data_IF_670037985178
#
_entry.id   IF_670037985178
#
_cell.length_a   1.000
_cell.length_b   1.000
_cell.length_c   1.000
_cell.angle_alpha   90.00
_cell.angle_beta   90.00
_cell.angle_gamma   90.00
#
_symmetry.space_group_name_H-M   'P 1'
#
loop_
_entity.id
_entity.type
_entity.pdbx_description
1 polymer ?
#
# COMPACT_ATOMS: atom_id res chain seq x y z
N UNK A 1 2.12 -28.91 21.75
CA UNK A 1 2.30 -27.59 21.91
C UNK A 1 3.73 -27.85 21.17
N UNK A 2 5.04 -28.29 20.26
CA UNK A 2 5.96 -28.27 19.90
C UNK A 2 7.13 -27.37 19.91
N UNK A 3 6.65 -26.50 19.39
CA UNK A 3 7.14 -24.97 19.59
C UNK A 3 6.94 -24.01 20.51
N UNK A 4 8.54 -24.02 21.51
CA UNK A 4 8.41 -22.68 22.56
C UNK A 4 9.22 -21.98 21.92
N UNK A 5 8.50 -20.85 21.96
CA UNK A 5 9.82 -19.55 21.61
C UNK A 5 10.07 -18.90 22.43
N UNK A 6 11.36 -18.88 22.56
CA UNK A 6 12.09 -17.39 23.71
C UNK A 6 11.74 -16.33 23.23
N UNK A 7 11.72 -15.55 22.08
CA UNK A 7 11.23 -14.56 21.16
C UNK A 7 9.34 -14.59 20.78
N UNK A 8 8.75 -13.49 20.80
CA UNK A 8 7.67 -13.42 19.61
C UNK A 8 7.94 -11.99 19.49
N UNK A 9 7.48 -11.90 18.54
CA UNK A 9 7.78 -10.61 17.74
C UNK A 9 6.24 -10.34 16.76
N UNK A 10 5.97 -9.71 17.19
CA UNK A 10 4.93 -9.02 16.17
C UNK A 10 5.34 -7.49 15.73
N UNK A 11 4.65 -7.45 14.19
CA UNK A 11 4.74 -6.31 12.99
C UNK A 11 3.75 -6.29 12.79
N UNK A 12 2.79 -5.53 13.79
CA UNK A 12 1.13 -5.37 13.16
C UNK A 12 0.33 -4.66 13.39
N UNK A 13 -1.06 -3.98 13.52
CA UNK A 13 -1.59 -3.12 13.94
C UNK A 13 -2.03 -3.59 15.62
N UNK A 14 -2.44 -2.94 16.24
CA UNK A 14 -2.74 -2.92 18.17
C UNK A 14 -3.32 -4.24 18.40
N UNK A 15 -4.44 -4.13 17.54
CA UNK A 15 -5.74 -4.97 17.99
C UNK A 15 -5.56 -6.59 17.13
N UNK A 16 -4.42 -6.85 16.57
CA UNK A 16 -4.01 -8.09 16.33
C UNK A 16 -2.89 -9.01 17.01
N UNK A 17 -2.68 -8.09 18.15
CA UNK A 17 -1.76 -7.87 19.13
C UNK A 17 -2.01 -8.89 20.59
N UNK A 18 -3.37 -8.15 21.03
CA UNK A 18 -4.13 -8.53 22.11
C UNK A 18 -3.79 -10.10 22.63
N UNK A 19 -4.35 -10.99 21.48
CA UNK A 19 -3.81 -12.26 21.99
C UNK A 19 -2.91 -13.01 22.75
N UNK A 20 -1.44 -12.08 22.28
CA UNK A 20 0.11 -12.07 22.75
C UNK A 20 -0.33 -11.90 23.98
N UNK A 21 -0.82 -10.72 24.27
CA UNK A 21 -0.91 -9.82 25.80
C UNK A 21 -1.85 -10.57 26.73
N UNK A 22 -2.75 -11.49 25.99
CA UNK A 22 -3.65 -12.36 26.84
C UNK A 22 -3.04 -13.77 27.13
N UNK A 23 -2.14 -14.01 26.37
CA UNK A 23 -1.67 -15.32 26.32
C UNK A 23 -1.34 -16.07 27.67
N UNK A 24 -2.35 -17.19 27.85
CA UNK A 24 -1.59 -17.98 29.03
C UNK A 24 -0.08 -18.20 29.60
N UNK A 25 0.45 -18.24 28.34
CA UNK A 25 2.19 -18.25 28.41
C UNK A 25 2.76 -16.88 28.06
N UNK A 26 2.34 -15.58 28.36
CA UNK A 26 2.70 -14.86 28.14
C UNK A 26 4.18 -14.60 29.06
N UNK A 27 4.21 -15.18 30.15
CA UNK A 27 5.24 -14.98 31.20
C UNK A 27 6.52 -15.82 30.68
N UNK A 28 6.23 -16.91 29.36
CA UNK A 28 7.76 -17.88 28.96
C UNK A 28 8.14 -17.36 27.58
N UNK A 29 8.06 -16.57 27.31
CA UNK A 29 8.55 -15.54 26.32
C UNK A 29 8.80 -14.25 26.38
N UNK A 30 9.65 -13.78 25.65
CA UNK A 30 10.12 -12.16 25.23
C UNK A 30 9.21 -12.22 24.54
N UNK A 31 8.24 -10.62 24.65
CA UNK A 31 7.25 -10.19 23.60
C UNK A 31 8.01 -8.34 22.95
N UNK A 32 8.12 -8.87 21.77
CA UNK A 32 9.20 -8.08 20.97
C UNK A 32 7.79 -7.26 20.46
N UNK A 33 7.15 -5.99 20.40
CA UNK A 33 6.30 -5.11 19.05
C UNK A 33 6.79 -4.60 18.35
N UNK A 34 6.53 -3.84 17.47
CA UNK A 34 6.52 -2.86 16.79
C UNK A 34 4.84 -2.80 16.09
N UNK A 35 4.54 -2.13 16.79
CA UNK A 35 3.26 -1.15 16.65
C UNK A 35 3.00 0.38 15.52
N UNK A 36 2.10 -0.07 14.19
CA UNK A 36 1.57 1.21 13.77
C UNK A 36 1.33 2.64 14.90
N UNK A 37 2.02 3.53 14.57
CA UNK A 37 1.41 4.67 15.33
C UNK A 37 1.85 6.01 14.33
N UNK A 38 0.49 6.19 13.95
CA UNK A 38 0.39 7.19 12.76
C UNK A 38 -0.42 8.34 12.91
N UNK A 39 -0.88 8.59 14.50
CA UNK A 39 -2.05 9.83 14.84
C UNK A 39 -1.39 10.09 16.81
N UNK A 40 -1.56 10.80 16.81
CA UNK A 40 -0.99 11.51 17.94
C UNK A 40 -2.24 12.68 18.82
N UNK A 41 -2.73 12.04 19.78
CA UNK A 41 -2.97 11.02 20.94
C UNK A 41 -2.95 9.58 20.10
N UNK A 42 -2.74 8.59 20.89
CA UNK A 42 -2.44 7.34 20.93
C UNK A 42 -3.82 6.87 21.99
N UNK A 43 -4.72 6.13 21.49
CA UNK A 43 -5.67 5.53 22.25
C UNK A 43 -5.61 4.78 23.54
N UNK A 44 -5.86 5.05 24.85
CA UNK A 44 -5.11 5.02 26.09
C UNK A 44 -5.13 2.93 26.13
N UNK A 45 -6.14 2.56 25.28
CA UNK A 45 -6.01 0.84 25.19
C UNK A 45 -4.76 0.59 24.34
N UNK A 46 -4.32 1.30 23.47
CA UNK A 46 -3.21 0.96 22.80
C UNK A 46 -1.95 1.06 23.71
N UNK A 47 -1.98 2.07 24.49
CA UNK A 47 -0.79 2.57 24.99
C UNK A 47 -0.68 1.49 26.29
N UNK A 48 -1.49 1.29 26.99
CA UNK A 48 -1.51 -0.16 27.94
C UNK A 48 -0.98 -1.47 26.84
N UNK A 49 -1.50 -1.66 25.72
CA UNK A 49 -0.82 -2.68 25.09
C UNK A 49 0.41 -2.42 24.87
N UNK A 50 0.95 -1.59 24.03
CA UNK A 50 2.42 -1.81 23.89
C UNK A 50 3.35 -1.53 25.48
N UNK A 51 2.54 -0.72 26.75
CA UNK A 51 3.42 -0.90 28.04
C UNK A 51 3.50 -2.11 28.14
N UNK A 52 2.96 -3.27 28.22
CA UNK A 52 2.63 -4.85 28.56
C UNK A 52 3.48 -5.44 27.76
N UNK A 53 4.23 -5.08 26.55
CA UNK A 53 5.80 -5.43 25.81
C UNK A 53 6.99 -5.37 27.10
N UNK A 54 8.10 -6.20 26.52
CA UNK A 54 9.01 -6.35 27.14
C UNK A 54 10.17 -5.75 26.23
N UNK A 55 9.30 -5.33 24.96
CA UNK A 55 10.48 -4.80 23.94
C UNK A 55 9.29 -3.86 22.67
N UNK A 56 9.83 -2.31 22.53
CA UNK A 56 8.68 -1.58 21.52
C UNK A 56 9.91 -0.87 20.42
N UNK A 57 9.88 -1.37 18.89
CA UNK A 57 9.94 -0.98 18.30
C UNK A 57 9.16 -0.11 17.12
N UNK A 58 9.79 1.31 17.43
CA UNK A 58 8.65 2.43 16.74
C UNK A 58 9.47 2.53 15.59
N UNK A 59 8.47 2.63 14.13
CA UNK A 59 8.75 3.08 12.70
C UNK A 59 9.37 3.98 12.47
N UNK A 60 9.19 5.09 13.36
CA UNK A 60 9.89 6.72 13.01
C UNK A 60 9.86 7.15 14.75
N UNK A 61 10.54 8.32 14.87
CA UNK A 61 10.76 8.89 15.74
C UNK A 61 9.68 9.59 16.41
N UNK A 62 8.56 9.88 15.62
CA UNK A 62 6.98 10.72 16.15
C UNK A 62 6.28 9.55 16.45
N UNK A 63 6.68 8.35 15.85
CA UNK A 63 5.75 7.26 16.78
C UNK A 63 6.45 6.83 18.04
N UNK A 64 7.71 6.69 18.24
CA UNK A 64 8.24 6.36 19.79
C UNK A 64 8.28 7.78 20.27
N UNK A 65 8.09 9.29 20.14
CA UNK A 65 7.92 10.37 20.60
C UNK A 65 6.33 10.51 21.60
N UNK A 66 5.56 9.90 20.37
CA UNK A 66 4.18 9.66 20.57
C UNK A 66 3.83 8.67 21.57
N UNK A 67 4.79 7.70 22.00
CA UNK A 67 4.41 6.48 23.15
C UNK A 67 4.66 6.98 23.97
N UNK A 68 5.83 8.02 24.52
CA UNK A 68 6.64 8.24 25.58
C UNK A 68 5.89 9.49 26.22
N UNK A 69 5.57 10.58 24.95
CA UNK A 69 4.64 11.24 25.92
C UNK A 69 3.48 10.95 26.65
N UNK A 70 2.72 9.65 26.39
CA UNK A 70 1.29 9.00 27.00
C UNK A 70 2.15 8.07 28.10
N UNK A 71 3.27 7.48 27.64
CA UNK A 71 3.45 6.66 28.78
C UNK A 71 5.01 6.26 28.80
N UNK A 72 5.49 7.18 30.03
CA UNK A 72 7.05 6.64 30.26
C UNK A 72 7.52 5.41 30.96
N UNK A 73 6.52 4.67 31.48
CA UNK A 73 6.35 3.58 31.52
C UNK A 73 7.13 2.25 30.49
N UNK A 74 6.56 2.53 29.15
CA UNK A 74 7.13 1.49 28.47
C UNK A 74 8.77 0.77 28.33
N UNK A 75 8.65 -0.12 28.72
CA UNK A 75 10.06 -0.66 28.62
C UNK A 75 10.33 -0.71 27.36
N UNK A 76 11.90 -0.95 26.98
CA UNK A 76 12.56 -1.01 25.92
C UNK A 76 12.25 -0.22 24.79
N UNK A 77 12.18 1.26 24.67
CA UNK A 77 11.64 1.75 23.10
C UNK A 77 12.72 2.24 22.53
N UNK A 78 13.14 1.94 21.08
CA UNK A 78 14.18 2.11 20.10
C UNK A 78 12.47 2.70 18.62
N UNK A 79 13.65 3.04 18.14
CA UNK A 79 13.14 3.07 16.55
C UNK A 79 13.50 2.27 15.68
N UNK A 80 13.07 1.54 14.82
CA UNK A 80 13.77 1.02 13.68
C UNK A 80 12.61 1.19 12.37
N UNK A 81 13.11 1.94 11.63
CA UNK A 81 12.38 2.22 10.29
C UNK A 81 12.60 1.10 9.34
N UNK A 82 11.14 0.59 8.71
CA UNK A 82 10.57 -0.16 7.64
C UNK A 82 11.72 -0.17 6.63
N UNK A 83 12.34 -1.41 6.34
CA UNK A 83 13.07 -1.13 4.77
C UNK A 83 12.53 -1.42 3.60
N UNK A 84 12.63 -1.11 2.51
CA UNK A 84 12.13 -1.54 1.73
C UNK A 84 13.06 -2.54 0.93
N UNK A 85 12.79 -3.75 0.01
CA UNK A 85 13.48 -4.49 -0.38
C UNK A 85 14.40 -4.09 -1.85
N UNK A 86 15.66 -4.96 -1.98
CA UNK A 86 16.26 -4.06 -2.99
C UNK A 86 16.05 -4.28 -4.25
N UNK A 87 14.45 -5.21 -4.63
CA UNK A 87 13.97 -4.69 -5.61
C UNK A 87 13.31 -3.70 -6.20
N UNK A 88 13.04 -2.95 -5.39
CA UNK A 88 12.70 -1.76 -5.23
C UNK A 88 13.54 -0.40 -5.68
N UNK A 89 14.63 -0.91 -6.47
CA UNK A 89 16.16 0.40 -6.96
C UNK A 89 15.02 1.37 -7.89
N UNK A 90 15.28 2.37 -8.20
CA UNK A 90 15.24 3.03 -9.24
C UNK A 90 15.67 2.22 -10.67
N UNK A 91 15.06 2.77 -11.91
CA UNK A 91 15.21 2.19 -13.15
C UNK A 91 16.31 2.62 -14.01
N UNK A 92 16.89 2.08 -14.17
CA UNK A 92 18.76 2.74 -14.49
C UNK A 92 18.47 3.39 -15.81
N UNK A 93 17.05 3.10 -17.08
CA UNK A 93 16.20 4.06 -17.90
C UNK A 93 14.96 3.59 -18.18
N UNK A 94 14.84 5.02 -16.97
CA UNK A 94 13.28 5.20 -17.12
C UNK A 94 12.37 5.34 -18.36
N UNK A 95 13.11 6.16 -19.62
CA UNK A 95 12.47 5.93 -20.81
C UNK A 95 12.12 5.39 -21.41
N UNK A 96 13.48 3.87 -21.46
CA UNK A 96 13.49 2.59 -21.75
C UNK A 96 12.46 1.68 -21.47
N UNK A 97 12.24 1.70 -20.00
CA UNK A 97 11.23 1.20 -19.11
C UNK A 97 9.86 1.60 -19.07
N UNK A 98 9.35 3.00 -19.37
CA UNK A 98 8.22 2.82 -20.20
C UNK A 98 7.87 2.82 -21.85
N UNK A 99 8.75 3.26 -22.35
CA UNK A 99 8.81 2.50 -23.48
C UNK A 99 8.45 0.88 -23.61
N UNK A 100 8.65 -0.03 -22.98
CA UNK A 100 8.72 -1.57 -22.75
C UNK A 100 7.54 -1.77 -22.27
N UNK A 101 7.06 -0.38 -21.63
CA UNK A 101 5.48 -0.80 -21.09
C UNK A 101 4.03 -0.17 -21.93
N UNK A 102 4.65 0.00 -23.26
CA UNK A 102 3.94 0.60 -24.08
C UNK A 102 3.51 2.21 -24.31
N UNK A 103 4.12 3.43 -22.54
CA UNK A 103 4.11 4.43 -22.53
C UNK A 103 4.98 5.18 -23.26
N UNK A 104 4.59 6.63 -23.76
CA UNK A 104 5.89 7.44 -23.80
C UNK A 104 6.20 7.62 -23.48
N UNK A 105 8.07 7.58 -23.79
CA UNK A 105 8.70 8.08 -22.70
C UNK A 105 8.95 9.20 -22.41
N UNK A 106 8.68 10.10 -22.55
CA UNK A 106 8.69 11.91 -22.40
C UNK A 106 7.81 12.27 -21.51
N UNK A 107 6.74 10.82 -21.13
CA UNK A 107 5.83 11.19 -20.34
C UNK A 107 6.13 11.35 -18.68
N UNK A 108 5.35 12.36 -18.36
CA UNK A 108 5.26 12.47 -16.84
C UNK A 108 3.66 11.33 -16.14
N UNK A 109 4.65 10.88 -15.34
CA UNK A 109 4.04 9.96 -14.51
C UNK A 109 4.05 9.80 -13.06
N UNK A 110 2.52 10.42 -12.47
CA UNK A 110 2.05 10.35 -11.12
C UNK A 110 1.60 9.30 -10.25
N UNK A 111 2.37 8.47 -9.41
CA UNK A 111 2.37 7.08 -9.46
C UNK A 111 1.33 7.06 -7.70
N UNK A 112 0.66 6.72 -7.82
CA UNK A 112 0.07 5.81 -6.79
C UNK A 112 -0.30 4.28 -6.51
N UNK A 113 0.08 3.60 -5.38
CA UNK A 113 -0.06 2.04 -5.19
C UNK A 113 -0.77 2.34 -3.29
N UNK A 114 -2.26 2.17 -3.61
CA UNK A 114 -3.14 1.91 -2.77
C UNK A 114 -4.32 0.72 -2.93
N UNK A 115 -4.49 0.27 -1.98
CA UNK A 115 -5.69 -0.58 -1.83
C UNK A 115 -6.87 0.20 -2.12
N UNK A 116 -8.12 0.33 -2.93
CA UNK A 116 -9.44 1.04 -3.47
C UNK A 116 -10.10 1.13 -2.13
N UNK A 117 -9.88 1.70 -0.95
CA UNK A 117 -10.24 1.54 0.28
C UNK A 117 -10.95 3.22 0.71
N UNK A 118 -12.28 3.21 1.49
CA UNK A 118 -12.58 4.88 2.03
C UNK A 118 -11.57 5.56 2.54
N UNK A 119 -10.73 5.20 3.29
CA UNK A 119 -9.86 5.95 3.52
C UNK A 119 -8.61 6.28 3.06
N UNK A 120 -8.64 5.72 1.67
CA UNK A 120 -7.73 6.01 0.83
C UNK A 120 -7.75 7.22 -0.15
N UNK A 121 -9.02 8.10 0.44
CA UNK A 121 -9.05 9.29 -0.70
C UNK A 121 -8.99 9.42 -2.10
N UNK A 122 -9.47 8.57 -2.62
CA UNK A 122 -9.61 8.17 -4.29
C UNK A 122 -9.83 9.89 -4.39
N UNK A 123 -11.21 10.13 -4.40
CA UNK A 123 -12.32 11.29 -4.98
C UNK A 123 -11.42 12.89 -4.80
N UNK A 124 -10.64 12.71 -3.74
CA UNK A 124 -9.48 13.79 -3.61
C UNK A 124 -8.26 13.67 -4.19
N UNK A 125 -7.78 12.66 -4.41
CA UNK A 125 -6.95 12.13 -5.56
C UNK A 125 -7.50 13.11 -7.00
N UNK A 126 -8.80 11.90 -7.35
CA UNK A 126 -9.12 12.47 -8.85
C UNK A 126 -8.74 14.18 -9.14
N UNK A 127 -9.45 14.85 -7.88
CA UNK A 127 -10.14 16.23 -8.13
C UNK A 127 -8.73 17.05 -8.17
N UNK A 128 -7.89 16.78 -7.07
CA UNK A 128 -6.80 17.20 -7.24
C UNK A 128 -5.79 16.97 -8.36
N UNK A 129 -5.70 15.83 -9.31
CA UNK A 129 -4.95 15.64 -10.50
C UNK A 129 -5.91 16.17 -11.08
N UNK A 130 -6.82 16.19 -11.54
CA UNK A 130 -7.82 17.09 -12.17
C UNK A 130 -7.24 18.58 -12.32
N UNK A 131 -7.40 18.99 -11.07
CA UNK A 131 -7.05 21.05 -11.03
C UNK A 131 -5.70 21.02 -11.21
N UNK A 132 -4.71 20.04 -11.17
CA UNK A 132 -3.30 20.35 -11.65
C UNK A 132 -3.20 20.09 -13.33
N UNK A 133 -3.91 19.37 -14.10
CA UNK A 133 -4.21 19.30 -15.17
C UNK A 133 -4.51 20.64 -16.01
N UNK A 134 -5.84 21.17 -15.28
CA UNK A 134 -6.27 22.86 -15.74
C UNK A 134 -5.02 23.44 -15.78
N UNK A 135 -4.20 23.35 -14.55
CA UNK A 135 -3.31 24.60 -13.95
C UNK A 135 -1.85 23.87 -15.25
N UNK A 136 -1.67 22.89 -15.20
CA UNK A 136 -0.08 22.90 -16.47
C UNK A 136 -0.34 22.81 -17.89
N UNK A 137 -1.79 22.25 -18.54
CA UNK A 137 -2.42 21.99 -19.59
C UNK A 137 -1.07 21.02 -20.35
N UNK A 138 -0.36 19.61 -19.84
CA UNK A 138 0.38 19.48 -20.38
C UNK A 138 -0.11 18.40 -20.84
N UNK A 139 -0.05 17.99 -22.22
CA UNK A 139 -0.72 16.53 -22.43
C UNK A 139 -0.02 15.12 -22.63
N UNK A 140 1.32 15.14 -21.48
CA UNK A 140 2.25 13.76 -21.56
C UNK A 140 2.27 13.73 -20.33
N UNK A 141 0.96 14.49 -18.89
CA UNK A 141 1.14 14.02 -18.13
C UNK A 141 -0.06 13.13 -17.28
N UNK A 142 0.15 12.03 -16.96
CA UNK A 142 -0.95 11.08 -16.59
C UNK A 142 -0.89 10.44 -14.97
N UNK A 143 -1.63 9.79 -14.73
CA UNK A 143 -1.51 10.06 -13.10
C UNK A 143 -2.01 7.77 -13.30
N UNK A 144 -0.86 7.50 -12.78
CA UNK A 144 -0.93 5.97 -12.73
C UNK A 144 -1.34 5.15 -11.57
N UNK A 145 -2.78 4.13 -11.93
CA UNK A 145 -3.67 3.97 -10.34
C UNK A 145 -2.76 2.38 -9.87
N UNK A 146 -1.99 2.19 -9.33
CA UNK A 146 -1.45 0.66 -8.95
C UNK A 146 -3.19 0.35 -7.87
N UNK A 147 -4.48 -0.49 -8.00
CA UNK A 147 -4.65 -0.71 -7.35
C UNK A 147 -5.89 -1.67 -7.71
N UNK A 148 -6.83 -1.93 -6.93
CA UNK A 148 -7.58 -3.33 -7.10
C UNK A 148 -9.06 -2.34 -7.50
N UNK A 149 -9.92 -3.24 -8.27
CA UNK A 149 -11.27 -2.62 -8.29
C UNK A 149 -11.94 -3.74 -9.47
N UNK A 150 -13.02 -4.09 -8.65
CA UNK A 150 -13.97 -3.70 -7.50
C UNK A 150 -13.28 -3.85 -6.25
N UNK A 151 -13.57 -3.18 -5.57
CA UNK A 151 -12.77 -3.29 -3.94
C UNK A 151 -14.19 -2.57 -2.85
N UNK A 152 -13.83 -2.41 -1.73
CA UNK A 152 -15.08 -2.53 -0.86
C UNK A 152 -14.60 -0.44 -0.61
N UNK A 153 -13.90 -0.09 -1.62
CA UNK A 153 -13.71 1.75 -1.26
C UNK A 153 -14.58 2.36 -2.87
N UNK A 154 -14.19 3.00 -3.51
CA UNK A 154 -14.43 4.44 -4.16
C UNK A 154 -15.04 3.91 -5.38
N UNK A 155 -16.63 3.97 -6.35
CA UNK A 155 -16.57 3.53 -7.56
C UNK A 155 -15.24 4.16 -8.71
N UNK A 156 -14.41 3.49 -8.73
CA UNK A 156 -13.13 4.35 -9.60
C UNK A 156 -13.57 4.79 -10.98
N UNK A 157 -14.14 3.96 -11.71
CA UNK A 157 -15.05 4.73 -12.97
C UNK A 157 -15.53 5.41 -12.85
N UNK A 158 -16.62 5.63 -12.22
CA UNK A 158 -17.43 7.03 -12.01
C UNK A 158 -16.44 7.72 -11.54
N UNK A 159 -14.90 7.91 -10.66
CA UNK A 159 -14.49 9.11 -10.25
C UNK A 159 -13.77 9.32 -11.51
N UNK A 160 -13.27 8.57 -12.09
CA UNK A 160 -12.66 8.98 -13.57
C UNK A 160 -13.77 9.58 -14.73
N UNK A 161 -15.18 8.96 -14.71
CA UNK A 161 -15.63 9.40 -15.61
C UNK A 161 -16.29 11.31 -15.03
N UNK A 162 -16.59 11.33 -13.76
CA UNK A 162 -16.81 12.92 -13.40
C UNK A 162 -15.73 13.91 -13.22
N UNK A 163 -14.47 13.15 -13.16
CA UNK A 163 -13.57 14.32 -13.26
C UNK A 163 -12.60 14.24 -14.91
N UNK A 164 -13.35 13.78 -15.75
CA UNK A 164 -12.54 13.96 -17.13
C UNK A 164 -12.00 13.70 -17.28
N UNK A 165 -10.96 12.47 -16.33
CA UNK A 165 -10.21 11.71 -16.50
C UNK A 165 -9.54 10.67 -17.30
N UNK A 166 -10.86 10.15 -17.65
CA UNK A 166 -10.58 8.98 -18.88
C UNK A 166 -9.59 8.57 -19.68
N UNK A 167 -8.59 9.84 -20.51
CA UNK A 167 -7.78 9.33 -21.04
C UNK A 167 -6.09 10.22 -20.49
N UNK A 168 -6.32 9.97 -19.16
CA UNK A 168 -5.46 10.38 -18.25
C UNK A 168 -4.89 9.71 -17.00
N UNK A 169 -6.01 8.25 -16.62
CA UNK A 169 -5.88 7.83 -15.85
C UNK A 169 -5.48 6.03 -16.32
N UNK A 170 -3.63 5.88 -15.96
CA UNK A 170 -3.05 4.32 -15.75
C UNK A 170 -3.60 3.64 -15.17
N UNK A 171 -3.93 2.10 -15.35
CA UNK A 171 -4.02 1.39 -14.43
C UNK A 171 -3.48 -0.43 -14.97
N UNK A 172 -2.97 -0.90 -14.21
CA UNK A 172 -2.36 -2.28 -14.36
C UNK A 172 -3.03 -3.17 -14.55
N UNK A 173 -3.00 -4.06 -16.15
CA UNK A 173 -4.05 -5.11 -16.19
C UNK A 173 -3.29 -6.42 -16.29
N UNK A 174 -3.84 -7.35 -15.64
CA UNK A 174 -2.82 -8.99 -15.81
C UNK A 174 -3.91 -9.95 -16.42
N UNK A 175 -3.20 -10.61 -17.63
CA UNK A 175 -4.03 -11.76 -18.59
C UNK A 175 -4.08 -12.51 -17.38
N UNK A 176 -5.38 -13.41 -17.21
CA UNK A 176 -5.66 -14.86 -16.93
C UNK A 176 -4.90 -15.45 -17.58
N UNK A 177 -4.69 -15.87 -18.83
CA UNK A 177 -3.96 -16.81 -19.40
C UNK A 177 -2.84 -16.79 -19.68
N UNK A 178 -1.74 -15.86 -20.10
CA UNK A 178 -0.61 -15.50 -20.01
C UNK A 178 0.59 -15.06 -18.65
N UNK A 179 -0.29 -14.62 -17.99
CA UNK A 179 -0.37 -13.77 -16.62
C UNK A 179 1.03 -12.82 -16.83
N UNK A 180 1.24 -12.21 -18.57
CA UNK A 180 1.76 -10.84 -18.43
C UNK A 180 0.84 -9.64 -18.24
N UNK A 181 1.67 -8.96 -17.57
CA UNK A 181 1.07 -7.79 -17.00
C UNK A 181 1.23 -6.51 -17.92
N UNK A 182 0.28 -5.34 -17.87
CA UNK A 182 0.58 -4.20 -19.24
C UNK A 182 -0.17 -3.01 -18.25
N UNK A 183 0.45 -2.15 -18.51
CA UNK A 183 -0.08 -0.65 -18.35
C UNK A 183 -1.17 0.13 -19.32
N UNK A 184 -2.35 0.50 -18.66
CA UNK A 184 -2.97 0.89 -19.84
C UNK A 184 -4.23 2.28 -19.26
N UNK A 185 -4.80 2.88 -19.71
CA UNK A 185 -6.50 3.42 -19.66
C UNK A 185 -7.21 2.94 -19.25
N UNK A 186 -7.47 3.12 -18.10
CA UNK A 186 -8.73 2.56 -17.04
C UNK A 186 -9.80 2.28 -18.45
N UNK A 187 -10.39 1.33 -18.24
CA UNK A 187 -11.39 0.79 -19.40
C UNK A 187 -12.51 -0.37 -18.72
N UNK A 188 -13.49 0.02 -19.24
CA UNK A 188 -14.86 -0.99 -18.09
C UNK A 188 -15.00 -1.74 -18.86
N UNK A 189 -14.59 -2.37 -19.99
CA UNK A 189 -14.94 -3.53 -21.23
C UNK A 189 -13.68 -4.81 -20.86
N UNK A 190 -14.41 -5.39 -21.19
CA UNK A 190 -13.34 -6.71 -21.68
C UNK A 190 -12.31 -6.69 -22.42
N UNK A 191 -10.84 -6.55 -22.66
CA UNK A 191 -10.19 -6.49 -23.69
C UNK A 191 -8.85 -7.48 -23.89
N UNK A 192 -9.04 -7.54 -25.01
CA UNK A 192 -7.88 -8.74 -25.85
C UNK A 192 -6.69 -7.91 -25.13
N UNK A 193 -5.86 -9.58 -24.70
CA UNK A 193 -4.42 -9.44 -24.38
C UNK A 193 -3.56 -8.98 -25.16
N UNK A 194 -3.03 -8.18 -25.20
CA UNK A 194 -1.50 -7.61 -26.46
C UNK A 194 -0.73 -8.56 -26.21
N UNK A 195 -0.47 -9.48 -25.42
CA UNK A 195 0.68 -10.30 -25.69
C UNK A 195 -0.21 -11.96 -26.30
N UNK A 196 -1.30 -12.48 -25.84
CA UNK A 196 -1.55 -13.57 -26.18
C UNK A 196 -3.14 -13.43 -26.93
N UNK A 197 -3.38 -12.40 -27.15
CA UNK A 197 -4.88 -12.07 -28.09
C UNK A 197 -6.17 -12.57 -27.13
N UNK A 198 -5.79 -13.17 -26.18
CA UNK A 198 -6.86 -13.78 -25.23
C UNK A 198 -7.80 -12.87 -24.62
N UNK A 199 -9.15 -12.91 -25.30
CA UNK A 199 -10.56 -12.06 -25.00
C UNK A 199 -10.66 -11.63 -23.71
N UNK A 200 -10.86 -12.91 -22.91
CA UNK A 200 -11.72 -13.38 -21.87
C UNK A 200 -10.94 -12.96 -20.66
N UNK A 201 -9.91 -12.64 -20.66
CA UNK A 201 -8.67 -12.67 -19.27
C UNK A 201 -7.85 -11.93 -18.63
N UNK A 202 -8.44 -10.92 -18.81
CA UNK A 202 -8.04 -9.79 -18.54
C UNK A 202 -8.53 -9.00 -16.62
N UNK A 203 -7.62 -9.34 -16.01
CA UNK A 203 -7.87 -8.64 -14.40
C UNK A 203 -7.56 -7.25 -14.53
N UNK A 204 -8.51 -6.43 -14.31
CA UNK A 204 -8.45 -5.08 -13.84
C UNK A 204 -7.60 -4.58 -12.49
N UNK A 205 -6.47 -4.37 -12.61
CA UNK A 205 -6.15 -3.51 -11.13
C UNK A 205 -5.10 -5.28 -10.28
N UNK A 206 -4.63 -4.81 -10.28
CA UNK A 206 -3.58 -6.13 -8.85
C UNK A 206 -3.28 -5.30 -8.11
N UNK A 207 -4.03 -5.05 -6.79
CA UNK A 207 -3.79 -5.05 -5.63
C UNK A 207 -2.40 -5.76 -5.27
N UNK A 208 -1.55 -5.22 -4.51
CA UNK A 208 -0.17 -5.57 -3.57
C UNK A 208 -0.41 -6.75 -3.16
N UNK A 209 -1.79 -7.07 -2.59
CA UNK A 209 -1.74 -8.18 -1.56
C UNK A 209 -2.14 -9.62 -2.64
N UNK A 210 -2.15 -9.29 -4.14
CA UNK A 210 -1.89 -10.33 -5.20
C UNK A 210 -0.82 -10.64 -5.65
N UNK A 211 0.44 -9.76 -5.57
CA UNK A 211 1.93 -9.98 -6.02
C UNK A 211 2.71 -10.59 -4.47
N UNK A 212 2.11 -10.44 -3.49
CA UNK A 212 2.53 -11.26 -2.18
C UNK A 212 2.54 -12.63 -2.36
N UNK A 213 1.21 -12.98 -2.92
CA UNK A 213 1.23 -14.61 -2.79
C UNK A 213 1.58 -15.26 -3.48
N UNK A 214 2.69 -14.86 -4.57
CA UNK A 214 3.55 -15.36 -5.54
C UNK A 214 5.21 -15.85 -5.27
N UNK A 215 5.77 -15.53 -4.11
CA UNK A 215 6.25 -16.23 -3.26
C UNK A 215 5.98 -17.11 -2.60
#
# INVERSE_FOLDING_TARGET
LDFKPDIVMDIRDWWMMEFEQRSPFRDFFHWAIMPTVDASPQNQQWINTYNSADSVFAYSEFGRDTMLEQCDTINFIDVASPAASDVFAPAADKKQHKANMGINPESIILGTVMRNQKRKLYPDLMASFRKFLDQTQDPNVFLYCHTYYPDVGWDFPKLIHENGLASRVLVTYKCKNCKKVSVDFFQNSIQNCQHCQSHTNYIKGIGAAETQKRE
#
